data_IF_329169025234
#
_entry.id   IF_329169025234
#
_cell.length_a   1.000
_cell.length_b   1.000
_cell.length_c   1.000
_cell.angle_alpha   90.00
_cell.angle_beta   90.00
_cell.angle_gamma   90.00
#
_symmetry.space_group_name_H-M   'P 1'
#
loop_
_entity.id
_entity.type
_entity.pdbx_description
1 polymer ?
#
# COMPACT_ATOMS: atom_id res chain seq x y z
N UNK A 1 13.37 8.50 6.74
CA UNK A 1 13.26 7.35 6.31
C UNK A 1 13.10 5.96 7.34
N UNK A 2 14.82 6.20 8.34
CA UNK A 2 14.98 5.02 9.19
C UNK A 2 13.52 4.76 10.01
N UNK A 3 13.09 5.79 10.65
CA UNK A 3 11.89 5.71 12.14
C UNK A 3 10.71 4.90 11.64
N UNK A 4 10.28 4.82 9.85
CA UNK A 4 9.00 4.78 9.33
C UNK A 4 9.03 2.85 8.97
N UNK A 5 10.91 2.90 8.99
CA UNK A 5 11.25 1.17 8.45
C UNK A 5 11.42 0.38 9.29
N UNK A 6 11.92 1.12 10.35
CA UNK A 6 12.23 0.38 11.55
C UNK A 6 10.74 -0.16 12.50
N UNK A 7 9.79 1.09 12.06
CA UNK A 7 8.67 0.75 12.91
C UNK A 7 7.25 -0.39 12.39
N UNK A 8 7.37 0.30 11.06
CA UNK A 8 6.86 -0.45 10.05
C UNK A 8 7.05 -1.21 8.92
N UNK A 9 8.09 -1.67 8.64
CA UNK A 9 8.66 -2.50 7.66
C UNK A 9 8.55 -2.00 6.53
N UNK A 10 8.35 -1.29 6.09
CA UNK A 10 8.46 -0.57 4.70
C UNK A 10 7.41 0.89 4.98
N UNK A 11 7.77 1.78 3.88
CA UNK A 11 7.52 2.99 3.67
C UNK A 11 5.98 2.92 2.81
N UNK A 12 5.46 1.76 2.10
CA UNK A 12 4.21 1.32 1.47
C UNK A 12 3.26 1.03 2.17
N UNK A 13 4.13 0.05 3.27
CA UNK A 13 2.71 -0.28 4.58
C UNK A 13 2.00 0.74 5.66
N UNK A 14 3.44 1.21 5.86
CA UNK A 14 2.97 2.89 6.49
C UNK A 14 2.11 3.94 6.12
N UNK A 15 2.06 3.86 4.71
CA UNK A 15 1.82 5.32 3.93
C UNK A 15 0.00 4.75 4.06
N UNK A 16 -0.13 3.13 3.10
CA UNK A 16 -1.47 2.34 2.81
C UNK A 16 -2.20 2.31 4.37
N UNK A 17 -1.61 2.23 5.51
CA UNK A 17 -2.66 2.06 6.64
C UNK A 17 -2.89 3.07 7.03
N UNK A 18 -3.02 4.53 6.45
CA UNK A 18 -3.90 5.87 6.48
C UNK A 18 -5.14 5.80 6.07
N UNK A 19 -5.36 4.52 4.73
CA UNK A 19 -6.37 3.93 3.86
C UNK A 19 -6.65 2.19 4.54
N UNK A 20 -6.13 1.99 5.56
CA UNK A 20 -7.01 0.39 5.55
C UNK A 20 -6.36 -0.18 4.00
N UNK A 21 -5.50 0.06 3.70
CA UNK A 21 -4.91 -0.12 2.53
C UNK A 21 -5.64 -0.31 1.30
N UNK A 22 -6.72 0.60 1.47
CA UNK A 22 -7.98 0.46 0.61
C UNK A 22 -7.89 2.25 -0.55
N UNK A 23 -7.85 1.60 -1.83
CA UNK A 23 -8.10 3.44 -2.39
C UNK A 23 -8.69 3.93 -2.22
N UNK A 24 -9.18 5.17 -2.01
CA UNK A 24 -9.86 6.19 -1.98
C UNK A 24 -10.34 6.70 -3.50
N UNK A 25 -11.93 6.40 -3.92
CA UNK A 25 -12.13 6.58 -5.09
C UNK A 25 -13.26 7.44 -5.10
N UNK A 26 -12.47 8.77 -5.47
CA UNK A 26 -13.28 10.18 -5.93
C UNK A 26 -14.11 10.11 -6.97
N UNK A 27 -15.74 10.20 -6.97
CA UNK A 27 -16.51 10.28 -8.36
C UNK A 27 -16.66 11.72 -8.54
N UNK A 28 -15.36 12.64 -8.79
CA UNK A 28 -15.60 14.05 -9.36
C UNK A 28 -16.40 13.99 -10.78
N UNK A 29 -17.44 14.74 -10.98
CA UNK A 29 -18.19 15.05 -12.25
C UNK A 29 -17.05 16.74 -13.11
N UNK A 30 -16.74 17.32 -12.19
CA UNK A 30 -16.12 18.42 -12.74
C UNK A 30 -14.60 18.42 -12.14
N UNK A 31 -13.59 18.97 -12.98
CA UNK A 31 -12.47 19.32 -12.24
C UNK A 31 -12.01 20.41 -11.07
N UNK A 32 -13.11 21.41 -11.25
CA UNK A 32 -13.43 22.40 -9.71
C UNK A 32 -13.97 21.77 -8.58
N UNK A 33 -14.20 20.51 -8.92
CA UNK A 33 -14.70 19.87 -7.62
C UNK A 33 -13.45 19.19 -6.67
N UNK A 34 -12.19 19.02 -7.91
CA UNK A 34 -11.28 17.94 -7.02
C UNK A 34 -11.08 19.44 -6.29
N UNK A 35 -10.71 19.27 -4.73
CA UNK A 35 -10.28 20.11 -3.82
C UNK A 35 -8.64 19.87 -4.25
N UNK A 36 -8.13 20.92 -3.57
CA UNK A 36 -6.39 21.33 -3.68
C UNK A 36 -5.80 20.19 -2.29
N UNK A 37 -6.69 20.27 -1.86
CA UNK A 37 -6.14 19.26 -0.10
C UNK A 37 -7.43 18.07 0.68
N UNK A 38 -7.21 17.27 1.36
CA UNK A 38 -7.92 16.66 1.95
C UNK A 38 -7.51 16.19 3.12
N UNK A 39 -9.00 16.77 4.20
CA UNK A 39 -8.49 16.00 6.05
C UNK A 39 -7.59 15.01 6.07
N UNK A 40 -7.40 14.02 4.84
CA UNK A 40 -6.73 13.12 5.31
C UNK A 40 -5.55 13.30 4.74
N UNK A 41 -4.99 14.03 3.52
CA UNK A 41 -3.85 14.60 3.70
C UNK A 41 -3.29 15.50 4.81
N UNK A 42 -4.30 16.19 5.48
CA UNK A 42 -3.59 16.78 6.34
C UNK A 42 -2.99 15.86 7.78
N UNK A 43 -3.61 15.21 8.21
CA UNK A 43 -3.65 14.00 8.89
C UNK A 43 -1.92 13.05 8.45
N UNK A 44 -1.82 13.08 7.50
CA UNK A 44 -1.06 12.00 6.80
C UNK A 44 0.66 13.08 6.83
N UNK A 45 0.20 14.23 6.62
CA UNK A 45 1.07 15.51 6.73
C UNK A 45 1.69 15.79 8.00
N UNK A 46 0.94 16.00 8.90
CA UNK A 46 1.19 16.36 9.97
C UNK A 46 2.25 15.20 10.94
N UNK A 47 1.54 13.83 10.42
CA UNK A 47 2.78 12.48 11.08
C UNK A 47 3.65 12.37 9.97
N UNK A 48 3.97 12.70 9.40
CA UNK A 48 5.13 12.78 8.21
C UNK A 48 6.33 13.36 9.14
N UNK A 49 5.67 14.78 8.90
CA UNK A 49 6.38 16.22 9.53
C UNK A 49 7.10 16.19 11.00
N UNK A 50 5.90 14.92 11.59
CA UNK A 50 6.81 14.65 13.17
C UNK A 50 7.26 13.62 12.82
N UNK A 51 7.71 12.84 12.00
CA UNK A 51 8.89 12.00 12.14
C UNK A 51 9.61 12.16 10.85
N UNK A 52 10.07 13.70 11.15
CA UNK A 52 11.31 14.39 10.75
C UNK A 52 11.38 14.89 9.30
N UNK A 53 10.18 14.32 8.35
CA UNK A 53 9.83 14.62 6.76
C UNK A 53 9.99 16.36 6.51
N UNK A 54 10.68 16.44 5.46
CA UNK A 54 10.40 18.30 4.87
C UNK A 54 9.76 18.04 3.87
N UNK A 55 9.05 19.63 3.06
CA UNK A 55 8.42 19.90 2.34
C UNK A 55 7.40 18.72 2.22
N UNK A 56 6.47 18.31 2.99
CA UNK A 56 5.62 17.49 2.79
C UNK A 56 4.62 18.20 3.76
N UNK A 57 4.20 19.13 3.09
CA UNK A 57 2.84 20.01 3.13
C UNK A 57 1.54 19.18 2.39
N UNK A 58 0.27 19.33 3.23
CA UNK A 58 -0.63 18.51 2.77
C UNK A 58 -1.49 18.75 1.28
N UNK A 59 -0.86 19.68 0.85
CA UNK A 59 -0.86 19.83 -0.66
C UNK A 59 -0.02 19.13 -1.36
N UNK A 60 1.11 18.79 -1.01
CA UNK A 60 2.07 17.91 -1.72
C UNK A 60 1.64 16.39 -1.19
N UNK A 61 1.26 15.90 -0.15
CA UNK A 61 0.80 14.71 0.34
C UNK A 61 -0.45 14.45 -0.30
N UNK A 62 -1.52 15.55 -0.48
CA UNK A 62 -2.57 15.37 -1.48
C UNK A 62 -2.36 14.74 -3.04
N UNK A 63 -1.45 15.39 -3.83
CA UNK A 63 -1.02 15.31 -4.97
C UNK A 63 -0.20 13.80 -5.39
N UNK A 64 0.82 13.78 -3.83
CA UNK A 64 1.28 12.54 -3.46
C UNK A 64 0.55 11.46 -3.57
N UNK A 65 -0.43 11.39 -2.70
CA UNK A 65 -1.96 10.28 -2.60
C UNK A 65 -2.25 10.04 -4.26
N UNK A 66 -2.48 11.08 -5.08
CA UNK A 66 -3.04 10.87 -6.23
C UNK A 66 -2.38 10.20 -7.14
N UNK A 67 -0.81 10.76 -7.27
CA UNK A 67 0.21 10.36 -7.98
C UNK A 67 0.36 8.58 -7.50
N UNK A 68 0.25 8.27 -6.41
CA UNK A 68 0.52 7.17 -6.11
C UNK A 68 -0.40 6.50 -6.10
N UNK A 69 -1.83 6.70 -6.25
CA UNK A 69 -3.05 5.83 -6.71
C UNK A 69 -3.64 5.13 -5.17
N UNK A 70 -3.14 6.09 -4.07
CA UNK A 70 -4.03 6.00 -2.70
C UNK A 70 -5.62 6.62 -3.13
N UNK A 71 -5.02 7.81 -3.68
CA UNK A 71 -6.67 8.50 -4.27
C UNK A 71 -6.44 7.76 -5.65
N UNK A 72 -8.04 7.83 -5.93
CA UNK A 72 -8.59 7.92 -7.85
C UNK A 72 -9.08 8.84 -7.65
N UNK A 73 -8.64 9.92 -7.93
CA UNK A 73 -9.33 11.27 -8.30
C UNK A 73 -9.68 11.28 -9.85
N UNK A 74 -9.66 10.70 -10.99
CA UNK A 74 -10.16 10.68 -12.07
C UNK A 74 -11.20 11.20 -12.03
N UNK A 75 -11.66 12.48 -12.81
CA UNK A 75 -13.20 12.64 -13.40
C UNK A 75 -13.99 11.16 -13.83
N UNK A 76 -15.25 11.28 -13.41
CA UNK A 76 -16.03 10.04 -13.75
C UNK A 76 -15.88 10.03 -15.48
N UNK A 77 -15.65 11.05 -15.86
CA UNK A 77 -15.77 10.99 -17.30
C UNK A 77 -14.24 10.60 -18.13
N UNK A 78 -13.35 10.19 -17.00
CA UNK A 78 -12.28 10.04 -17.77
C UNK A 78 -12.59 8.37 -18.42
N UNK A 79 -11.47 8.62 -19.29
CA UNK A 79 -11.10 6.84 -19.79
C UNK A 79 -10.66 5.69 -19.18
N UNK A 80 -9.96 6.23 -18.36
CA UNK A 80 -9.37 5.67 -17.29
C UNK A 80 -9.77 5.15 -15.76
N UNK A 81 -11.33 5.86 -15.66
CA UNK A 81 -11.99 5.85 -14.29
C UNK A 81 -12.07 4.70 -13.77
N UNK A 82 -12.85 4.07 -15.23
CA UNK A 82 -13.03 2.32 -14.46
C UNK A 82 -12.07 1.58 -14.27
N UNK A 83 -10.67 1.49 -15.03
CA UNK A 83 -9.75 0.61 -14.89
C UNK A 83 -9.17 0.89 -13.92
N UNK A 84 -9.10 1.92 -13.07
CA UNK A 84 -8.51 2.90 -11.83
C UNK A 84 -9.49 1.86 -11.35
N UNK A 85 -10.79 2.03 -11.08
CA UNK A 85 -11.52 1.51 -9.93
C UNK A 85 -12.19 -0.03 -10.08
N UNK A 86 -11.03 -0.91 -11.23
CA UNK A 86 -11.18 -2.44 -11.05
C UNK A 86 -10.16 -2.92 -10.53
N UNK A 87 -9.17 -2.03 -10.77
CA UNK A 87 -7.31 -2.06 -10.42
C UNK A 87 -7.87 -1.87 -8.73
N UNK A 88 -8.71 -1.19 -8.29
CA UNK A 88 -8.05 -0.51 -6.38
C UNK A 88 -9.14 -1.81 -5.91
N UNK A 89 -9.95 -2.91 -6.37
CA UNK A 89 -10.81 -4.02 -6.25
C UNK A 89 -10.31 -5.00 -6.00
N UNK A 90 -9.07 -5.15 -6.95
CA UNK A 90 -8.21 -6.96 -7.05
C UNK A 90 -7.47 -6.46 -6.15
N UNK A 91 -6.85 -5.57 -5.54
CA UNK A 91 -6.23 -5.22 -4.37
C UNK A 91 -6.52 -6.23 -3.12
N UNK A 92 -8.21 -6.12 -3.16
CA UNK A 92 -9.26 -6.30 -1.70
C UNK A 92 -9.13 -8.04 -1.97
N UNK A 93 -8.64 -8.93 -2.94
CA UNK A 93 -8.96 -10.22 -2.98
C UNK A 93 -7.37 -10.83 -2.51
N UNK A 94 -6.48 -10.19 -3.34
CA UNK A 94 -5.03 -10.95 -2.88
C UNK A 94 -4.51 -10.61 -1.22
N UNK A 95 -5.01 -9.64 -0.60
CA UNK A 95 -4.70 -9.27 0.70
C UNK A 95 -5.64 -10.64 1.51
N UNK A 96 -6.38 -10.64 0.80
CA UNK A 96 -7.09 -12.05 1.69
C UNK A 96 -6.51 -13.50 1.34
N UNK A 97 -5.72 -13.43 -0.03
CA UNK A 97 -5.38 -14.78 -0.04
C UNK A 97 -3.54 -14.77 -0.09
N UNK A 98 -2.68 -13.80 0.21
CA UNK A 98 -1.45 -13.08 0.23
C UNK A 98 -1.07 -14.04 1.75
N UNK A 99 -2.07 -14.19 2.68
CA UNK A 99 -1.50 -14.45 4.00
C UNK A 99 -1.08 -16.01 4.03
N UNK A 100 -1.15 -16.73 2.74
CA UNK A 100 -0.97 -17.55 2.97
C UNK A 100 0.46 -18.47 2.09
N UNK A 101 1.17 -16.99 0.95
CA UNK A 101 1.92 -17.64 0.49
C UNK A 101 3.50 -17.65 1.07
N UNK A 102 3.20 -17.18 2.53
CA UNK A 102 4.69 -17.51 3.56
C UNK A 102 4.98 -18.66 3.90
N UNK A 103 4.11 -19.85 3.78
CA UNK A 103 4.06 -20.86 5.27
C UNK A 103 4.57 -22.33 3.54
N UNK A 104 4.58 -21.97 2.23
CA UNK A 104 5.37 -22.89 1.67
C UNK A 104 6.40 -23.15 1.40
N UNK A 105 7.20 -21.77 1.47
CA UNK A 105 8.85 -21.81 1.27
C UNK A 105 9.42 -22.37 2.87
N UNK A 106 8.59 -22.32 3.96
CA UNK A 106 9.02 -22.73 5.00
C UNK A 106 9.04 -24.63 5.25
N UNK A 107 8.09 -24.95 4.42
CA UNK A 107 7.58 -26.58 4.77
C UNK A 107 8.53 -27.52 3.57
N UNK A 108 9.09 -26.90 2.74
CA UNK A 108 10.23 -27.26 1.40
C UNK A 108 11.29 -27.24 2.05
N UNK A 109 11.78 -25.96 2.37
CA UNK A 109 12.74 -26.52 3.57
C UNK A 109 13.50 -26.90 4.96
N UNK A 110 12.27 -27.09 5.46
CA UNK A 110 12.16 -28.37 6.52
C UNK A 110 12.48 -29.61 6.03
N UNK A 111 11.54 -29.69 4.95
CA UNK A 111 11.39 -31.54 4.37
C UNK A 111 12.86 -31.38 3.18
N UNK A 112 13.46 -30.63 2.46
CA UNK A 112 14.82 -31.31 2.24
C UNK A 112 15.97 -31.11 3.35
N UNK A 113 15.72 -30.07 4.68
CA UNK A 113 16.63 -30.78 5.74
C UNK A 113 16.69 -32.05 6.98
N UNK A 114 15.22 -32.41 6.50
CA UNK A 114 15.02 -33.77 6.84
C UNK A 114 15.44 -34.84 5.81
N UNK A 115 15.56 -34.74 4.81
CA UNK A 115 16.14 -35.60 4.23
C UNK A 115 17.76 -35.52 3.66
N UNK A 116 17.98 -34.93 4.35
CA UNK A 116 19.78 -34.84 4.25
C UNK A 116 20.31 -35.32 5.74
N UNK A 117 19.86 -35.48 6.51
CA UNK A 117 19.51 -36.51 7.56
C UNK A 117 19.53 -37.86 7.84
N UNK A 118 18.24 -37.86 7.06
CA UNK A 118 17.98 -39.50 6.62
C UNK A 118 18.94 -39.87 5.57
N UNK A 119 19.81 -39.44 4.33
CA UNK A 119 20.78 -39.95 3.81
C UNK A 119 22.00 -40.27 4.41
N UNK A 120 22.04 -39.89 5.43
CA UNK A 120 23.44 -40.19 6.48
C UNK A 120 23.39 -41.11 7.39
N UNK A 121 22.55 -41.75 7.96
CA UNK A 121 22.38 -42.94 8.73
C UNK A 121 21.98 -44.90 7.79
N UNK A 122 22.48 -44.92 6.70
CA UNK A 122 22.95 -45.53 5.39
C UNK A 122 24.19 -46.12 5.06
N UNK A 123 25.25 -46.01 6.10
CA UNK A 123 26.69 -46.81 5.96
C UNK A 123 26.51 -47.63 7.27
#
# INVERSE_FOLDING_TARGET
MSKVIDEFGSFDEYIWSFVNHKPIVSRFRYPRHVPVKTPKADVISKDLVRRGFRSVGPTVIYSFMQVAGITNDHLISCFRFQDCVTAAEVKEEEITTGAAEEKSNVIESELSRAIDELSFSSE
#
